data_IF_436783940241
#
_entry.id   IF_436783940241
#
_cell.length_a   1.000
_cell.length_b   1.000
_cell.length_c   1.000
_cell.angle_alpha   90.00
_cell.angle_beta   90.00
_cell.angle_gamma   90.00
#
_symmetry.space_group_name_H-M   'P 1'
#
loop_
_entity.id
_entity.type
_entity.pdbx_description
1 polymer ?
#
# COMPACT_ATOMS: atom_id res chain seq x y z
N UNK A 1 -69.05 -9.29 15.78
CA UNK A 1 -67.75 -8.86 15.66
C UNK A 1 -67.03 -7.61 15.46
N UNK A 2 -66.49 -7.30 17.04
CA UNK A 2 -65.71 -6.02 16.37
C UNK A 2 -65.26 -5.90 17.64
N UNK A 3 -63.93 -6.70 17.49
CA UNK A 3 -62.94 -6.96 18.92
C UNK A 3 -61.40 -6.97 18.51
N UNK A 4 -60.93 -6.54 17.31
CA UNK A 4 -59.86 -6.23 16.76
C UNK A 4 -58.92 -4.92 17.05
N UNK A 5 -59.16 -3.57 17.85
CA UNK A 5 -58.46 -2.38 17.45
C UNK A 5 -58.06 -1.94 18.80
N UNK A 6 -58.07 -2.97 19.97
CA UNK A 6 -57.16 -3.09 21.49
C UNK A 6 -56.00 -3.41 21.64
N UNK A 7 -55.33 -3.31 20.47
CA UNK A 7 -53.59 -3.83 20.89
C UNK A 7 -53.02 -2.34 21.10
N UNK A 8 -52.63 -2.44 22.73
CA UNK A 8 -52.48 -1.58 23.61
C UNK A 8 -51.15 -1.40 22.89
N UNK A 9 -50.70 0.00 22.19
CA UNK A 9 -49.40 0.05 22.21
C UNK A 9 -48.46 -0.42 23.64
N UNK A 10 -47.95 -1.41 24.06
CA UNK A 10 -46.78 -1.33 25.23
C UNK A 10 -45.79 -0.76 24.86
N UNK A 11 -45.70 0.53 24.93
CA UNK A 11 -44.08 1.41 24.76
C UNK A 11 -43.31 0.24 25.62
N UNK A 12 -42.26 -0.17 25.05
CA UNK A 12 -41.33 -1.07 25.58
C UNK A 12 -40.60 0.00 26.20
N UNK A 13 -40.31 0.04 27.55
CA UNK A 13 -39.52 0.72 28.73
C UNK A 13 -38.23 0.33 28.73
N UNK A 14 -37.92 -0.56 28.01
CA UNK A 14 -36.54 -0.98 27.91
C UNK A 14 -35.76 0.03 27.34
N UNK A 15 -34.52 0.94 28.00
CA UNK A 15 -33.69 1.73 27.33
C UNK A 15 -33.80 0.84 26.43
N UNK A 16 -33.46 1.78 24.83
CA UNK A 16 -33.26 1.46 23.76
C UNK A 16 -31.70 1.17 24.17
N UNK A 17 -30.82 0.03 23.68
CA UNK A 17 -29.40 -0.55 24.46
C UNK A 17 -28.70 1.01 24.08
N UNK A 18 -28.21 1.70 24.44
CA UNK A 18 -27.16 2.81 24.26
C UNK A 18 -25.95 2.06 23.21
N UNK A 19 -26.31 2.11 22.00
CA UNK A 19 -25.55 1.54 21.10
C UNK A 19 -23.93 2.55 21.38
N UNK A 20 -23.38 1.75 21.90
CA UNK A 20 -22.15 1.70 22.31
C UNK A 20 -21.52 2.53 20.99
N UNK A 21 -21.42 3.95 21.41
CA UNK A 21 -20.80 4.78 20.02
C UNK A 21 -19.33 3.98 19.67
N UNK A 22 -19.81 3.41 18.20
CA UNK A 22 -18.62 2.81 17.57
C UNK A 22 -17.39 3.35 17.62
N UNK A 23 -16.27 2.86 18.10
CA UNK A 23 -15.09 3.43 18.33
C UNK A 23 -14.97 3.85 16.93
N UNK A 24 -13.89 5.17 16.60
CA UNK A 24 -14.14 5.55 15.31
C UNK A 24 -12.31 5.03 14.97
N UNK A 25 -11.84 4.72 14.27
CA UNK A 25 -10.23 4.31 14.02
C UNK A 25 -9.86 5.76 14.30
N UNK A 26 -9.87 6.98 13.85
CA UNK A 26 -9.23 8.18 14.57
C UNK A 26 -9.45 7.89 15.99
N UNK A 27 -10.42 7.58 16.86
CA UNK A 27 -10.45 7.66 18.16
C UNK A 27 -8.99 6.99 19.27
N UNK A 28 -8.87 6.42 18.23
CA UNK A 28 -7.52 5.60 19.07
C UNK A 28 -6.27 6.32 18.60
N UNK A 29 -5.63 6.54 19.83
CA UNK A 29 -4.23 7.15 20.46
C UNK A 29 -3.01 6.99 19.04
N UNK A 30 -2.43 5.41 19.24
CA UNK A 30 -1.79 4.74 18.12
C UNK A 30 -2.38 5.75 16.86
N UNK A 31 -3.14 5.91 16.19
CA UNK A 31 -3.49 5.71 15.26
C UNK A 31 -3.45 7.36 14.61
N UNK A 32 -3.87 8.42 15.91
CA UNK A 32 -3.60 9.95 15.91
C UNK A 32 -1.74 10.38 16.01
N UNK A 33 -1.13 9.44 17.03
CA UNK A 33 0.30 9.99 16.80
C UNK A 33 0.80 9.56 15.80
N UNK A 34 -0.03 7.81 14.91
CA UNK A 34 1.20 7.77 13.65
C UNK A 34 0.46 8.93 12.46
N UNK A 35 -0.69 9.30 12.47
CA UNK A 35 -0.75 10.47 11.47
C UNK A 35 -0.28 11.83 11.48
N UNK A 36 -0.04 12.10 12.46
CA UNK A 36 0.78 13.22 13.11
C UNK A 36 2.56 12.96 12.43
N UNK A 37 3.15 11.53 13.38
CA UNK A 37 4.05 11.28 12.47
C UNK A 37 4.65 11.59 10.98
N UNK A 38 3.60 10.78 10.67
CA UNK A 38 3.45 10.45 9.06
C UNK A 38 3.32 11.90 8.19
N UNK A 39 2.75 12.88 8.73
CA UNK A 39 2.81 14.16 8.60
C UNK A 39 3.86 14.77 8.97
N UNK A 40 4.68 14.49 10.14
CA UNK A 40 6.08 15.12 10.33
C UNK A 40 7.24 14.75 9.01
N UNK A 41 6.90 13.61 8.97
CA UNK A 41 8.31 12.83 8.22
C UNK A 41 8.03 13.25 6.83
N UNK A 42 6.67 13.23 5.92
CA UNK A 42 6.38 14.15 4.77
C UNK A 42 7.21 15.71 4.85
N UNK A 43 6.69 16.07 6.04
CA UNK A 43 7.36 17.72 5.96
C UNK A 43 9.18 17.47 5.85
N UNK A 44 9.49 16.71 6.80
CA UNK A 44 11.16 16.19 7.17
C UNK A 44 11.91 16.73 5.73
N UNK A 45 10.85 15.22 4.61
CA UNK A 45 11.57 14.74 3.51
C UNK A 45 10.67 15.11 1.69
N UNK A 46 10.02 16.92 2.47
CA UNK A 46 9.62 17.44 1.21
C UNK A 46 10.46 17.61 0.19
N UNK A 47 11.38 18.37 0.64
CA UNK A 47 12.44 18.90 -0.44
C UNK A 47 13.00 18.28 -1.32
N UNK A 48 13.36 16.50 -0.64
CA UNK A 48 14.07 15.54 -0.96
C UNK A 48 12.55 14.63 -2.47
N UNK A 49 11.55 14.55 -1.53
CA UNK A 49 10.50 14.52 -3.04
C UNK A 49 10.13 15.64 -3.77
N UNK A 50 10.20 16.63 -3.77
CA UNK A 50 10.36 17.62 -4.73
C UNK A 50 11.63 17.36 -5.82
N UNK A 51 12.68 17.03 -5.49
CA UNK A 51 13.46 16.71 -5.99
C UNK A 51 13.63 15.26 -6.91
N UNK A 52 12.84 14.55 -6.30
CA UNK A 52 13.13 12.96 -6.81
C UNK A 52 11.97 13.01 -7.79
N UNK A 53 10.85 13.58 -7.86
CA UNK A 53 9.57 13.60 -8.85
C UNK A 53 10.06 13.90 -10.13
N UNK A 54 10.52 14.54 -10.47
CA UNK A 54 11.31 14.76 -11.81
C UNK A 54 11.60 13.35 -12.50
N UNK A 55 12.70 12.85 -11.54
CA UNK A 55 13.03 11.57 -12.01
C UNK A 55 12.33 10.35 -11.79
N UNK A 56 11.73 10.08 -11.01
CA UNK A 56 10.07 9.15 -11.32
C UNK A 56 8.92 9.50 -12.22
N UNK A 57 8.97 10.75 -12.57
CA UNK A 57 8.12 10.83 -13.91
C UNK A 57 9.18 10.62 -14.95
N UNK A 58 10.22 10.62 -15.43
CA UNK A 58 10.66 10.08 -16.88
C UNK A 58 11.04 8.83 -16.52
N UNK A 59 10.94 7.97 -15.55
CA UNK A 59 10.79 6.46 -15.61
C UNK A 59 9.22 6.26 -15.84
N UNK A 60 8.42 7.10 -15.62
CA UNK A 60 7.00 6.16 -15.93
C UNK A 60 7.16 6.36 -17.56
N UNK A 61 7.06 6.84 -18.76
CA UNK A 61 7.31 6.44 -19.81
C UNK A 61 8.07 5.61 -20.53
N UNK A 62 9.54 5.32 -20.14
CA UNK A 62 10.91 5.12 -20.61
C UNK A 62 11.37 4.09 -19.18
N UNK A 63 10.77 3.15 -19.52
CA UNK A 63 12.03 2.23 -18.61
C UNK A 63 13.56 2.13 -18.18
N UNK A 64 14.06 2.80 -19.19
CA UNK A 64 16.00 2.84 -19.47
C UNK A 64 15.73 4.36 -18.43
N UNK A 65 14.87 5.21 -18.44
CA UNK A 65 15.08 6.01 -16.55
C UNK A 65 15.07 5.58 -15.47
N UNK A 66 14.87 4.11 -15.25
CA UNK A 66 15.10 3.08 -14.17
C UNK A 66 16.82 2.95 -14.04
N UNK A 67 17.38 2.81 -14.99
CA UNK A 67 18.93 2.60 -15.05
C UNK A 67 19.53 4.01 -14.95
N UNK A 68 19.04 5.01 -15.40
CA UNK A 68 19.58 6.49 -15.48
C UNK A 68 19.43 6.71 -14.08
N UNK A 69 18.54 6.50 -13.31
CA UNK A 69 18.00 6.90 -11.66
C UNK A 69 18.84 5.90 -10.87
N UNK A 70 19.88 4.74 -11.21
CA UNK A 70 20.58 3.71 -10.54
C UNK A 70 21.93 3.88 -10.33
N UNK A 71 22.59 4.62 -11.62
CA UNK A 71 23.69 5.18 -12.10
C UNK A 71 23.88 6.43 -11.28
N UNK A 72 22.73 6.71 -10.40
CA UNK A 72 23.16 8.37 -9.38
C UNK A 72 23.11 8.55 -8.48
N UNK A 73 24.32 8.19 -7.86
CA UNK A 73 24.46 7.83 -6.65
C UNK A 73 23.35 8.28 -5.41
N UNK A 74 23.24 9.66 -5.70
CA UNK A 74 22.45 10.63 -4.92
C UNK A 74 21.48 10.42 -4.64
N UNK A 75 20.44 10.16 -6.04
CA UNK A 75 19.37 10.41 -6.39
C UNK A 75 19.10 8.81 -6.10
N UNK A 76 19.63 7.68 -6.54
CA UNK A 76 19.22 6.63 -5.51
C UNK A 76 19.57 6.28 -4.04
N UNK A 77 20.48 7.26 -3.73
CA UNK A 77 20.17 7.24 -2.14
C UNK A 77 19.23 7.89 -1.30
N UNK A 78 18.73 9.22 -1.97
CA UNK A 78 17.75 9.91 -1.59
C UNK A 78 16.22 9.16 -1.94
N UNK A 79 16.14 8.13 -3.25
CA UNK A 79 14.76 7.66 -3.14
C UNK A 79 14.83 6.68 -2.39
N UNK A 80 15.77 5.98 -2.15
CA UNK A 80 16.14 4.82 -0.39
C UNK A 80 15.57 5.57 0.66
N UNK A 81 15.84 7.11 0.95
CA UNK A 81 15.23 7.66 1.87
C UNK A 81 13.74 7.86 1.85
N UNK A 82 13.02 8.39 0.88
CA UNK A 82 11.99 8.68 0.38
C UNK A 82 10.67 7.20 0.28
N UNK A 83 11.59 6.18 -0.14
CA UNK A 83 10.29 4.91 -0.09
C UNK A 83 10.96 4.64 1.14
N UNK A 84 11.03 4.44 2.38
CA UNK A 84 10.83 4.44 3.52
C UNK A 84 9.92 5.42 4.39
N UNK A 85 9.84 5.95 4.37
CA UNK A 85 8.70 7.28 3.92
C UNK A 85 7.24 7.34 3.65
N UNK A 86 7.69 6.63 2.22
CA UNK A 86 6.52 6.38 1.16
C UNK A 86 5.68 4.95 2.09
N UNK A 87 6.14 4.30 2.05
CA UNK A 87 5.75 3.08 3.47
C UNK A 87 5.18 3.38 4.75
N UNK A 88 5.54 4.35 5.88
CA UNK A 88 5.22 4.96 6.48
C UNK A 88 3.67 5.73 6.04
N UNK A 89 3.94 6.25 5.09
CA UNK A 89 2.60 6.78 4.45
C UNK A 89 1.35 5.86 4.33
N UNK A 90 1.67 5.01 3.26
CA UNK A 90 1.12 4.02 2.53
C UNK A 90 0.01 3.21 4.01
N UNK A 91 1.00 2.64 4.47
CA UNK A 91 0.71 1.98 6.14
C UNK A 91 -1.02 2.58 6.69
N UNK A 92 -0.60 3.79 6.85
CA UNK A 92 -1.64 5.00 8.01
C UNK A 92 -2.73 5.10 7.05
N UNK A 93 -2.60 5.18 5.31
CA UNK A 93 -3.56 5.21 4.53
C UNK A 93 -4.39 4.39 4.37
N UNK A 94 -3.67 2.83 4.36
CA UNK A 94 -4.01 1.56 4.23
C UNK A 94 -4.79 0.80 5.36
N UNK A 95 -4.72 1.26 6.86
CA UNK A 95 -5.28 1.18 7.66
C UNK A 95 -6.24 1.70 8.21
N UNK A 96 -6.51 2.93 7.62
CA UNK A 96 -7.62 4.30 7.67
C UNK A 96 -8.38 3.79 6.83
N UNK A 97 -8.36 2.96 5.67
CA UNK A 97 -9.58 2.84 4.96
C UNK A 97 -9.96 1.34 4.97
N UNK A 98 -8.57 0.74 5.75
CA UNK A 98 -9.13 -1.25 5.69
C UNK A 98 -8.63 -1.51 4.30
N UNK A 99 -8.07 -1.16 3.96
CA UNK A 99 -7.53 -1.69 2.28
C UNK A 99 -7.11 -3.41 2.67
N UNK A 100 -6.54 -3.73 3.51
CA UNK A 100 -6.63 -5.17 3.81
C UNK A 100 -8.18 -5.98 4.50
N UNK A 101 -8.10 -7.49 4.37
CA UNK A 101 -9.09 -8.11 4.65
C UNK A 101 -9.90 -7.86 5.95
N UNK A 102 -10.83 -7.60 6.73
CA UNK A 102 -11.16 -7.85 8.12
C UNK A 102 -11.03 -8.89 8.88
N UNK A 103 -10.79 -9.89 8.16
CA UNK A 103 -10.69 -11.47 9.10
C UNK A 103 -10.07 -11.66 9.76
N UNK A 104 -9.10 -10.44 9.64
CA UNK A 104 -7.63 -10.71 10.57
C UNK A 104 -7.82 -9.81 11.75
N UNK A 105 -8.90 -8.57 11.39
CA UNK A 105 -8.71 -7.31 12.71
C UNK A 105 -9.76 -7.86 13.71
N UNK A 106 -10.57 -9.20 13.19
CA UNK A 106 -11.49 -9.58 14.48
C UNK A 106 -10.53 -10.91 15.91
N UNK A 107 -9.38 -10.95 15.19
CA UNK A 107 -8.68 -11.46 16.07
C UNK A 107 -7.94 -10.75 17.56
N UNK A 108 -7.34 -9.33 16.51
CA UNK A 108 -6.69 -8.41 17.66
C UNK A 108 -7.09 -7.33 18.26
N UNK A 109 -7.14 -6.60 19.35
CA UNK A 109 -7.40 -5.39 19.64
C UNK A 109 -7.42 -4.28 18.75
N UNK A 110 -8.16 -3.33 18.76
CA UNK A 110 -8.06 -1.93 17.46
C UNK A 110 -7.26 -1.97 17.58
N UNK A 111 -6.39 -1.49 18.60
CA UNK A 111 -4.87 -0.49 18.75
C UNK A 111 -4.13 -0.80 18.46
N UNK A 112 -3.59 -2.82 17.86
CA UNK A 112 -2.69 -2.92 16.93
C UNK A 112 -3.03 -3.15 16.03
N UNK A 113 -4.13 -2.45 15.18
CA UNK A 113 -4.86 -2.52 13.67
C UNK A 113 -3.66 -2.13 12.58
N UNK A 114 -3.32 -0.70 12.98
CA UNK A 114 -1.66 0.10 12.19
C UNK A 114 -0.29 -1.17 12.22
N UNK A 115 -0.26 -1.90 13.56
CA UNK A 115 0.34 -2.76 13.83
C UNK A 115 0.79 -3.74 12.21
N UNK A 116 -0.53 -4.35 12.52
CA UNK A 116 -0.82 -5.54 11.87
C UNK A 116 -0.30 -5.30 10.57
N UNK A 117 -1.65 -3.74 9.84
CA UNK A 117 -1.46 -3.37 8.73
C UNK A 117 0.27 -3.16 8.00
N UNK A 118 1.17 -2.76 9.03
CA UNK A 118 2.24 -2.28 8.72
C UNK A 118 3.40 -3.63 8.91
N UNK A 119 3.33 -4.72 9.50
CA UNK A 119 3.73 -6.12 9.57
C UNK A 119 3.08 -6.89 8.17
N UNK A 120 2.27 -6.38 7.89
CA UNK A 120 1.27 -7.34 6.01
C UNK A 120 2.72 -6.29 5.20
N UNK A 121 2.37 -5.10 5.22
CA UNK A 121 2.99 -4.29 3.95
C UNK A 121 4.91 -4.45 4.03
N UNK A 122 4.92 -4.63 5.60
CA UNK A 122 6.69 -4.64 5.44
C UNK A 122 7.05 -6.14 5.20
N UNK A 123 6.02 -6.94 5.74
CA UNK A 123 6.53 -8.27 5.35
C UNK A 123 6.17 -9.00 3.67
N UNK A 124 5.42 -8.16 2.83
CA UNK A 124 5.61 -8.04 1.62
C UNK A 124 6.60 -7.64 1.18
N UNK A 125 7.05 -6.74 1.44
CA UNK A 125 8.65 -6.48 0.99
C UNK A 125 9.59 -6.72 1.55
N UNK A 126 10.15 -7.55 2.64
CA UNK A 126 10.38 -8.98 2.86
C UNK A 126 11.19 -10.16 2.12
N UNK A 127 9.35 -10.73 1.94
CA UNK A 127 9.50 -11.88 1.22
C UNK A 127 10.59 -11.69 -0.25
N UNK A 128 9.95 -10.27 -1.08
CA UNK A 128 9.69 -9.84 -2.33
C UNK A 128 11.91 -9.93 -2.24
N UNK A 129 12.22 -9.47 -1.50
CA UNK A 129 13.81 -8.72 -1.07
C UNK A 129 14.24 -10.72 -0.76
N UNK A 130 13.66 -11.24 -0.25
CA UNK A 130 14.32 -12.93 0.12
C UNK A 130 14.22 -13.27 -1.20
N UNK A 131 12.88 -13.00 -2.35
CA UNK A 131 13.18 -14.13 -3.69
C UNK A 131 14.05 -13.19 -4.44
N UNK A 132 14.10 -11.85 -4.59
CA UNK A 132 15.58 -11.39 -5.07
C UNK A 132 17.24 -11.59 -4.96
N UNK A 133 17.17 -12.09 -3.32
CA UNK A 133 18.76 -12.86 -3.12
C UNK A 133 18.67 -14.15 -3.30
N UNK A 134 17.92 -15.04 -3.83
CA UNK A 134 17.78 -16.44 -3.66
C UNK A 134 17.74 -16.45 -5.68
N UNK A 135 17.44 -15.31 -6.62
CA UNK A 135 17.12 -15.63 -7.62
C UNK A 135 18.65 -15.44 -8.32
N UNK A 136 18.89 -16.46 -9.52
CA UNK A 136 20.09 -15.91 -10.35
C UNK A 136 20.46 -14.69 -10.77
N UNK A 137 19.20 -13.78 -10.71
CA UNK A 137 19.20 -12.55 -11.78
C UNK A 137 20.65 -12.00 -10.90
N UNK A 138 20.73 -12.02 -9.78
CA UNK A 138 22.10 -11.36 -9.19
C UNK A 138 23.82 -11.62 -9.98
N UNK A 139 23.35 -12.68 -9.81
CA UNK A 139 24.47 -13.61 -10.41
C UNK A 139 25.14 -13.62 -11.44
N UNK A 140 24.30 -12.86 -12.47
CA UNK A 140 25.07 -12.46 -14.21
C UNK A 140 25.05 -10.57 -14.15
N UNK A 141 24.68 -10.08 -13.65
CA UNK A 141 24.96 -8.52 -13.70
C UNK A 141 24.17 -7.90 -12.72
N UNK A 142 24.87 -7.55 -11.65
CA UNK A 142 24.54 -6.48 -10.51
C UNK A 142 23.90 -5.43 -10.59
N UNK A 143 24.08 -4.86 -11.41
CA UNK A 143 23.88 -3.18 -11.99
C UNK A 143 21.72 -3.50 -12.16
N UNK A 144 21.86 -4.30 -13.44
CA UNK A 144 20.74 -4.31 -13.35
C UNK A 144 19.52 -5.41 -12.69
N UNK A 145 20.63 -6.54 -11.48
CA UNK A 145 19.17 -6.91 -10.46
C UNK A 145 19.02 -5.58 -9.66
N UNK A 146 19.74 -5.01 -9.60
CA UNK A 146 19.73 -3.51 -8.40
C UNK A 146 18.98 -2.84 -9.18
N UNK A 147 18.62 -2.43 -10.70
CA UNK A 147 17.57 -1.55 -11.37
C UNK A 147 16.12 -2.66 -11.32
N UNK A 148 16.27 -3.42 -11.34
CA UNK A 148 14.70 -4.45 -11.43
C UNK A 148 14.39 -4.65 -10.07
N UNK A 149 14.90 -4.87 -8.68
CA UNK A 149 14.75 -4.29 -7.48
C UNK A 149 14.20 -3.47 -6.85
N UNK A 150 14.77 -2.21 -7.73
CA UNK A 150 14.06 -1.11 -7.24
C UNK A 150 13.47 -0.39 -8.09
N UNK A 151 13.07 -0.78 -8.88
CA UNK A 151 11.89 -0.17 -9.45
C UNK A 151 10.72 -0.57 -9.42
N UNK A 152 10.72 -1.64 -8.62
CA UNK A 152 9.10 -1.33 -7.73
C UNK A 152 8.80 -0.12 -6.31
N UNK A 153 10.09 0.45 -6.06
CA UNK A 153 10.23 1.28 -5.18
C UNK A 153 10.42 2.96 -5.63
N UNK A 154 10.29 2.96 -6.84
CA UNK A 154 10.56 3.92 -8.31
C UNK A 154 8.74 4.65 -7.99
N UNK A 155 8.19 3.31 -8.67
CA UNK A 155 6.70 3.66 -8.86
C UNK A 155 5.82 3.57 -7.44
N UNK A 156 6.24 2.70 -6.21
CA UNK A 156 5.49 3.01 -5.26
C UNK A 156 5.87 4.14 -4.60
N UNK A 157 6.72 4.77 -4.55
CA UNK A 157 7.01 6.46 -4.28
C UNK A 157 5.45 6.92 -4.71
N UNK A 158 5.27 7.00 -5.65
CA UNK A 158 4.54 8.11 -6.62
C UNK A 158 3.17 7.05 -6.60
N UNK A 159 2.80 5.85 -5.94
CA UNK A 159 1.39 5.46 -5.75
C UNK A 159 1.39 5.94 -4.17
N UNK A 160 2.58 6.14 -3.33
CA UNK A 160 2.07 6.27 -1.94
C UNK A 160 1.48 7.60 -2.05
N UNK A 161 2.41 8.67 -2.78
CA UNK A 161 1.95 9.73 -2.57
C UNK A 161 0.22 10.00 -3.29
N UNK A 162 0.22 9.44 -4.43
CA UNK A 162 -0.69 9.75 -5.04
C UNK A 162 -2.48 8.72 -4.39
N UNK A 163 -2.09 8.20 -3.13
CA UNK A 163 -2.93 7.20 -2.38
C UNK A 163 -3.39 8.44 -0.84
N UNK A 164 -2.26 9.59 -0.57
CA UNK A 164 -2.81 9.85 0.82
C UNK A 164 -3.14 11.50 -0.48
N UNK A 165 -2.83 11.87 -1.46
CA UNK A 165 -3.84 12.86 -2.14
C UNK A 165 -5.59 12.45 -2.32
N UNK A 166 -5.18 11.06 -2.91
CA UNK A 166 -7.13 10.75 -3.16
C UNK A 166 -7.72 10.24 -1.71
N UNK A 167 -6.99 9.84 -0.54
CA UNK A 167 -7.53 10.32 0.77
C UNK A 167 -7.79 11.14 1.39
N UNK A 168 -6.86 12.59 1.14
CA UNK A 168 -7.60 13.99 1.57
C UNK A 168 -8.37 14.40 0.67
N UNK A 169 -8.41 13.95 -0.96
CA UNK A 169 -9.63 14.88 -1.58
C UNK A 169 -10.81 14.07 -0.94
N UNK A 170 -10.64 12.46 -0.82
CA UNK A 170 -11.89 12.03 -0.36
C UNK A 170 -13.23 12.12 0.67
N UNK A 171 -11.63 12.60 1.58
CA UNK A 171 -12.06 13.07 2.88
C UNK A 171 -13.20 14.78 2.81
N UNK A 172 -12.07 15.62 2.16
CA UNK A 172 -12.62 16.81 1.79
C UNK A 172 -13.92 17.01 1.16
N UNK A 173 -14.39 16.14 0.51
CA UNK A 173 -15.39 15.96 -0.42
C UNK A 173 -16.46 15.73 0.25
N UNK A 174 -16.34 14.47 1.50
CA UNK A 174 -17.09 13.93 2.27
C UNK A 174 -17.67 12.89 1.87
N UNK A 175 -16.68 12.19 0.98
CA UNK A 175 -16.89 10.41 0.28
C UNK A 175 -16.80 9.78 1.22
N UNK A 176 -18.09 8.52 1.29
CA UNK A 176 -18.21 7.47 1.84
C UNK A 176 -17.08 6.68 2.16
N UNK A 177 -16.49 6.15 2.89
CA UNK A 177 -15.38 4.98 3.59
C UNK A 177 -15.29 4.21 2.63
N UNK A 178 -16.39 3.37 2.24
CA UNK A 178 -16.29 2.70 1.33
C UNK A 178 -16.21 2.61 0.03
N UNK A 179 -16.30 3.94 -0.02
CA UNK A 179 -16.17 4.50 -2.20
C UNK A 179 -14.58 4.64 -2.04
N UNK A 180 -14.11 5.81 -0.80
CA UNK A 180 -12.42 5.49 -1.11
C UNK A 180 -11.83 4.47 -0.82
N UNK A 181 -12.36 3.61 -0.41
CA UNK A 181 -11.38 2.08 0.44
C UNK A 181 -11.56 1.93 -1.58
N UNK A 182 -13.11 1.06 -2.16
CA UNK A 182 -12.49 1.13 -3.33
C UNK A 182 -11.77 1.64 -4.73
N UNK A 183 -11.87 2.96 -4.63
CA UNK A 183 -11.10 3.44 -5.12
C UNK A 183 -9.42 3.44 -5.11
N UNK A 184 -9.46 3.50 -3.64
CA UNK A 184 -8.12 3.19 -3.40
C UNK A 184 -7.41 1.70 -3.86
N UNK A 185 -8.30 1.03 -3.62
CA UNK A 185 -8.33 -0.75 -4.06
C UNK A 185 -8.24 -0.36 -5.77
N UNK A 186 -8.67 -0.25 -6.71
CA UNK A 186 -8.52 0.18 -7.72
C UNK A 186 -7.25 0.32 -8.36
N UNK A 187 -6.83 1.86 -7.37
CA UNK A 187 -5.18 2.73 -7.61
C UNK A 187 -4.40 1.55 -6.78
N UNK A 188 -4.36 1.20 -6.58
CA UNK A 188 -3.20 -0.45 -5.69
C UNK A 188 -3.50 -1.32 -7.12
N UNK A 189 -4.32 -1.71 -7.43
CA UNK A 189 -4.59 -2.41 -8.02
C UNK A 189 -4.15 -1.85 -10.03
N UNK A 190 -4.29 -1.13 -10.19
CA UNK A 190 -3.38 -0.32 -11.32
C UNK A 190 -1.87 0.29 -11.03
N UNK A 191 -1.67 0.48 -9.89
CA UNK A 191 -0.09 0.44 -9.68
C UNK A 191 1.05 -0.77 -9.73
N UNK A 192 0.08 -1.64 -9.10
CA UNK A 192 0.42 -3.28 -9.28
C UNK A 192 0.35 -3.71 -11.17
N UNK A 193 0.05 -3.81 -11.47
CA UNK A 193 -0.18 -4.07 -13.14
C UNK A 193 0.81 -3.07 -13.79
N UNK A 194 0.77 -1.86 -13.50
CA UNK A 194 2.04 -1.39 -13.94
C UNK A 194 3.29 -1.51 -13.56
N UNK A 195 3.37 -1.62 -12.47
CA UNK A 195 4.70 -2.51 -11.82
C UNK A 195 5.01 -3.38 -12.85
N UNK A 196 4.44 -4.47 -12.51
CA UNK A 196 4.71 -6.42 -13.49
C UNK A 196 4.73 -5.64 -14.74
N UNK A 197 4.16 -4.78 -15.70
CA UNK A 197 4.55 -4.51 -17.26
C UNK A 197 6.00 -3.68 -17.05
N UNK A 198 6.35 -2.83 -16.29
CA UNK A 198 7.43 -2.28 -16.48
C UNK A 198 8.43 -3.26 -15.46
N UNK A 199 8.59 -4.08 -15.11
CA UNK A 199 9.31 -5.09 -14.63
C UNK A 199 9.38 -6.02 -15.71
N UNK A 200 8.25 -6.46 -16.40
CA UNK A 200 8.14 -7.42 -17.51
C UNK A 200 9.13 -6.54 -18.52
N UNK A 201 9.27 -5.48 -19.38
CA UNK A 201 10.17 -4.49 -19.99
C UNK A 201 11.56 -4.60 -19.82
N UNK A 202 11.49 -4.47 -18.28
CA UNK A 202 13.19 -4.13 -18.35
C UNK A 202 13.80 -5.45 -18.53
N UNK A 203 12.76 -6.78 -17.75
CA UNK A 203 13.56 -8.10 -18.04
C UNK A 203 13.96 -8.77 -19.15
N UNK A 204 12.55 -8.67 -20.18
CA UNK A 204 12.69 -8.89 -21.83
C UNK A 204 13.48 -8.11 -22.65
N UNK A 205 14.11 -6.84 -21.57
CA UNK A 205 15.54 -6.04 -22.55
C UNK A 205 16.55 -7.04 -22.41
N UNK A 206 17.01 -7.73 -21.65
CA UNK A 206 17.93 -8.90 -22.06
C UNK A 206 17.83 -10.01 -21.58
N UNK A 207 16.80 -10.83 -21.11
CA UNK A 207 16.29 -12.35 -21.19
C UNK A 207 15.09 -12.15 -21.97
N UNK A 208 15.30 -13.72 -22.43
CA UNK A 208 14.07 -13.82 -23.48
C UNK A 208 12.43 -14.29 -22.95
N UNK A 209 11.65 -14.48 -23.98
CA UNK A 209 10.09 -14.30 -23.24
C UNK A 209 9.71 -15.39 -22.21
N UNK A 210 10.20 -16.68 -22.07
CA UNK A 210 9.82 -17.54 -21.14
C UNK A 210 10.58 -17.25 -20.25
N UNK A 211 12.19 -17.04 -20.23
CA UNK A 211 12.88 -16.63 -18.58
C UNK A 211 12.19 -15.55 -17.74
N UNK A 212 11.85 -14.09 -18.58
CA UNK A 212 10.90 -13.32 -18.29
C UNK A 212 9.86 -13.69 -17.45
N UNK A 213 9.03 -14.40 -18.22
CA UNK A 213 7.56 -15.04 -17.69
C UNK A 213 8.06 -15.69 -16.02
N UNK A 214 8.80 -16.53 -15.97
CA UNK A 214 9.55 -17.25 -14.94
C UNK A 214 9.91 -16.11 -13.62
N UNK A 215 10.91 -14.89 -13.92
CA UNK A 215 11.05 -14.27 -13.31
C UNK A 215 10.30 -13.53 -12.45
N UNK A 216 9.11 -13.10 -13.25
CA UNK A 216 7.79 -12.14 -13.06
C UNK A 216 7.40 -13.17 -11.80
N UNK A 217 6.78 -14.24 -12.68
CA UNK A 217 6.21 -15.27 -11.32
C UNK A 217 7.32 -15.68 -10.35
N UNK A 218 8.64 -15.52 -9.96
CA UNK A 218 8.73 -15.91 -9.14
C UNK A 218 9.35 -14.17 -7.54
N UNK A 219 8.95 -13.10 -8.84
CA UNK A 219 9.39 -11.98 -7.66
C UNK A 219 8.42 -10.97 -7.70
N UNK A 220 6.78 -11.48 -8.35
CA UNK A 220 5.94 -10.45 -8.44
C UNK A 220 4.81 -11.10 -7.54
N UNK A 221 4.44 -12.03 -8.59
CA UNK A 221 3.68 -13.34 -8.26
C UNK A 221 3.36 -14.26 -6.86
N UNK A 222 4.71 -14.49 -7.02
CA UNK A 222 4.51 -15.82 -6.14
C UNK A 222 4.64 -14.77 -3.97
N UNK A 223 5.38 -13.52 -3.97
CA UNK A 223 5.34 -13.05 -3.07
C UNK A 223 4.00 -12.73 -1.98
N UNK A 224 3.63 -11.98 -3.63
CA UNK A 224 2.11 -11.72 -3.15
C UNK A 224 0.90 -12.68 -3.03
N UNK A 225 1.31 -13.91 -3.87
CA UNK A 225 0.69 -15.62 -3.98
C UNK A 225 0.76 -15.72 -2.27
N UNK A 226 2.01 -15.67 -1.66
CA UNK A 226 2.28 -16.41 -0.47
C UNK A 226 1.65 -15.18 0.52
N UNK A 227 1.46 -13.66 0.57
CA UNK A 227 0.66 -12.90 1.33
C UNK A 227 -0.95 -13.31 1.66
N UNK A 228 -1.50 -13.37 0.30
CA UNK A 228 -2.83 -13.30 0.17
C UNK A 228 -3.12 -14.68 0.64
N UNK A 229 -2.39 -15.91 0.60
CA UNK A 229 -2.57 -17.21 1.42
C UNK A 229 -2.58 -17.30 3.11
N UNK A 230 -1.33 -16.40 3.66
CA UNK A 230 -1.29 -16.06 4.66
C UNK A 230 -1.92 -15.07 5.73
N UNK A 231 -2.87 -14.48 4.72
CA UNK A 231 -3.28 -13.31 5.53
C UNK A 231 -4.82 -13.83 5.37
N UNK A 232 -5.93 -14.56 4.59
CA UNK A 232 -6.52 -15.71 4.10
C UNK A 232 -7.16 -16.24 5.00
N UNK A 233 -6.08 -17.57 5.59
CA UNK A 233 -6.23 -18.37 6.47
C UNK A 233 -6.30 -18.26 7.90
#
# INVERSE_FOLDING_TARGET
>A
MPDLFSSKLEMSTVPLPQEASAVLWSDILVNRVAVILAIVLLLIEISDILILIPHLFRCLPFWKGNMELEHSVSVSRTRNTVALVAVVLFCVVADAYSLFDPSWRTLAPPEYSLLLTAAIVTGFFVIRGLFYLVSPLRSRTAEFACTVRHTFFNYFILFALLAVVTAVLMAALGAGVRAARVVLIVEASAFYLFNILRTSQILSSRYGVFATFLYLCALEFLPAGILIVTCTR
#
